data_IF_788986102828
#
_entry.id   IF_788986102828
#
_cell.length_a   1.000
_cell.length_b   1.000
_cell.length_c   1.000
_cell.angle_alpha   90.00
_cell.angle_beta   90.00
_cell.angle_gamma   90.00
#
_symmetry.space_group_name_H-M   'P 1'
#
loop_
_entity.id
_entity.type
_entity.pdbx_description
1 polymer ?
#
# COMPACT_ATOMS: atom_id res chain seq x y z
N UNK A 1 13.13 5.31 -0.41
CA UNK A 1 12.21 5.73 -1.44
C UNK A 1 11.63 7.05 -1.20
N UNK A 2 10.12 6.66 0.03
CA UNK A 2 9.02 7.56 -0.04
C UNK A 2 9.65 8.76 0.75
N UNK A 3 10.54 8.03 2.05
CA UNK A 3 11.73 9.85 2.45
C UNK A 3 11.64 10.90 1.11
N UNK A 4 12.43 10.38 -0.15
CA UNK A 4 12.87 11.34 -1.11
C UNK A 4 12.03 11.92 -1.69
N UNK A 5 10.58 11.18 -1.96
CA UNK A 5 9.70 11.87 -2.68
C UNK A 5 9.01 13.04 -2.01
N UNK A 6 8.66 12.69 -0.28
CA UNK A 6 8.09 13.50 0.65
C UNK A 6 8.39 15.04 0.15
N UNK A 7 9.89 15.14 -0.10
CA UNK A 7 11.13 16.43 0.39
C UNK A 7 10.73 16.68 -1.41
N UNK A 8 10.56 16.06 -2.39
CA UNK A 8 10.76 16.64 -3.43
C UNK A 8 9.54 17.67 -4.25
N UNK A 9 8.68 17.17 -3.49
CA UNK A 9 6.94 17.53 -3.92
C UNK A 9 6.30 18.61 -3.01
N UNK A 10 7.16 17.75 -1.63
CA UNK A 10 6.11 18.79 -0.22
C UNK A 10 4.50 18.58 -0.16
N UNK A 11 4.07 16.99 -0.21
CA UNK A 11 2.80 16.70 -0.03
C UNK A 11 2.06 17.42 1.28
N UNK A 12 0.89 17.67 1.10
CA UNK A 12 -0.25 18.28 2.22
C UNK A 12 -0.72 17.25 3.36
N UNK A 13 -0.76 16.18 2.36
CA UNK A 13 -1.27 15.08 3.05
C UNK A 13 -0.77 13.87 2.50
N UNK A 14 -0.69 13.34 3.47
CA UNK A 14 -0.47 11.66 3.67
C UNK A 14 -1.16 10.25 4.25
N UNK A 15 -1.58 9.32 3.66
CA UNK A 15 -1.96 8.26 4.13
C UNK A 15 -1.07 7.21 3.76
N UNK A 16 -1.05 5.93 4.96
CA UNK A 16 -0.28 4.94 5.35
C UNK A 16 -1.47 3.70 5.04
N UNK A 17 -1.04 3.33 4.38
CA UNK A 17 -2.57 1.81 3.96
C UNK A 17 -2.28 0.66 4.76
N UNK A 18 -2.61 0.35 5.82
CA UNK A 18 -2.31 -1.15 6.29
C UNK A 18 -3.67 -1.68 6.48
N UNK A 19 -3.70 -3.27 6.76
CA UNK A 19 -4.36 -4.36 7.00
C UNK A 19 -4.32 -4.52 8.92
N UNK A 20 -5.44 -5.00 9.36
CA UNK A 20 -5.00 -6.65 11.03
C UNK A 20 -6.23 -5.99 11.60
N UNK A 21 -6.66 -4.53 11.73
CA UNK A 21 -7.98 -4.23 12.17
C UNK A 21 -8.87 -3.30 11.20
N UNK A 22 -9.90 -2.38 11.62
CA UNK A 22 -10.46 -1.28 11.22
C UNK A 22 -10.20 0.02 11.68
N UNK A 23 -9.24 0.87 11.61
CA UNK A 23 -8.89 1.97 12.44
C UNK A 23 -8.47 3.57 11.64
N UNK A 24 -8.60 4.77 12.28
CA UNK A 24 -8.28 5.61 11.24
C UNK A 24 -7.22 6.21 12.22
N UNK A 25 -5.98 6.59 12.42
CA UNK A 25 -5.34 6.72 13.31
C UNK A 25 -4.36 7.83 12.35
N UNK A 26 -3.90 8.80 13.33
CA UNK A 26 -2.94 10.34 13.19
C UNK A 26 -2.38 10.06 13.78
N UNK A 27 -1.05 10.51 14.08
CA UNK A 27 0.31 10.75 14.93
C UNK A 27 -0.44 10.42 16.51
N UNK A 28 0.61 10.12 17.12
CA UNK A 28 2.12 9.37 17.39
C UNK A 28 1.73 7.65 17.34
N UNK A 29 2.66 7.25 16.82
CA UNK A 29 2.64 5.58 16.63
C UNK A 29 3.73 5.67 17.95
N UNK A 30 4.47 5.94 18.29
CA UNK A 30 5.70 6.19 18.89
C UNK A 30 5.60 6.93 20.66
N UNK A 31 3.93 7.55 20.94
CA UNK A 31 3.77 7.93 22.38
C UNK A 31 2.27 7.36 22.29
N UNK A 32 1.88 7.32 23.60
CA UNK A 32 0.08 7.43 23.97
C UNK A 32 -0.32 8.51 24.31
N UNK A 33 -0.16 9.58 22.98
CA UNK A 33 -0.49 11.09 23.00
C UNK A 33 -0.83 11.62 21.61
N UNK A 34 -1.65 11.85 21.35
CA UNK A 34 -1.62 12.50 20.20
C UNK A 34 -1.05 14.03 19.76
N UNK A 35 -0.53 14.59 18.74
CA UNK A 35 -0.31 16.24 18.26
C UNK A 35 -1.38 16.99 19.18
N UNK A 36 -0.94 18.25 19.46
CA UNK A 36 -1.34 18.92 20.63
C UNK A 36 -1.62 20.10 19.23
N UNK A 37 -2.74 21.24 19.38
CA UNK A 37 -2.68 22.64 18.37
C UNK A 37 -3.89 22.38 17.34
N UNK A 38 -4.10 23.30 16.40
CA UNK A 38 -5.16 23.93 15.46
C UNK A 38 -4.99 22.35 14.10
N UNK A 39 -3.78 22.32 13.82
CA UNK A 39 -3.65 20.61 12.75
C UNK A 39 -4.13 19.65 13.47
N UNK A 40 -3.77 19.59 14.42
CA UNK A 40 -3.93 18.30 15.33
C UNK A 40 -5.79 18.51 15.48
N UNK A 41 -6.36 19.03 15.64
CA UNK A 41 -7.48 19.39 15.80
C UNK A 41 -8.23 19.14 14.20
N UNK A 42 -7.73 19.59 12.93
CA UNK A 42 -8.86 18.95 12.06
C UNK A 42 -8.29 18.22 11.33
N UNK A 43 -7.29 17.32 11.89
CA UNK A 43 -6.89 15.78 11.51
C UNK A 43 -7.74 15.04 12.21
N UNK A 44 -8.34 15.16 13.60
CA UNK A 44 -9.28 14.21 14.24
C UNK A 44 -10.37 14.44 13.94
N UNK A 45 -10.49 16.12 13.81
CA UNK A 45 -12.20 15.91 12.90
C UNK A 45 -12.81 15.71 12.00
N UNK A 46 -11.64 15.48 10.61
CA UNK A 46 -11.50 14.67 9.76
C UNK A 46 -11.68 13.17 9.71
N UNK A 47 -10.92 12.45 10.84
CA UNK A 47 -11.20 11.27 11.04
C UNK A 47 -12.27 10.67 12.23
N UNK A 48 -12.85 11.38 12.76
CA UNK A 48 -14.15 11.11 13.57
C UNK A 48 -15.43 11.48 12.11
N UNK A 49 -15.50 12.45 11.20
CA UNK A 49 -16.48 12.51 10.39
C UNK A 49 -15.96 11.56 9.25
N UNK A 50 -14.87 10.99 9.12
CA UNK A 50 -14.62 9.28 8.29
C UNK A 50 -15.24 8.59 8.93
N UNK A 51 -14.93 8.31 10.34
CA UNK A 51 -15.23 7.08 10.80
C UNK A 51 -17.54 7.01 10.54
N UNK A 52 -17.79 8.10 11.28
CA UNK A 52 -19.28 8.13 11.07
C UNK A 52 -19.82 8.05 9.51
N UNK A 53 -19.12 8.71 8.70
CA UNK A 53 -19.26 8.94 7.01
C UNK A 53 -19.46 7.13 6.39
N UNK A 54 -18.40 7.10 6.37
CA UNK A 54 -17.71 5.32 5.83
C UNK A 54 -17.76 3.99 6.89
N UNK A 55 -17.51 4.58 7.90
CA UNK A 55 -17.13 3.40 9.04
C UNK A 55 -18.10 2.70 9.90
N UNK A 56 -19.66 3.91 10.07
CA UNK A 56 -20.37 3.53 10.78
C UNK A 56 -20.03 3.77 12.30
N UNK A 57 -19.36 4.40 12.49
CA UNK A 57 -18.97 4.82 14.09
C UNK A 57 -17.82 3.18 14.84
N UNK A 58 -17.42 2.27 13.67
CA UNK A 58 -17.23 1.59 14.19
C UNK A 58 -15.45 1.32 13.77
N UNK A 59 -14.74 2.00 13.59
CA UNK A 59 -13.37 2.54 13.69
C UNK A 59 -12.71 3.05 14.84
N UNK A 60 -11.62 2.05 15.01
CA UNK A 60 -11.06 2.71 16.09
C UNK A 60 -10.42 3.81 15.61
N UNK A 61 -10.50 5.82 16.41
CA UNK A 61 -9.88 6.74 16.22
C UNK A 61 -9.03 7.10 16.88
N UNK A 62 -7.96 7.54 16.77
CA UNK A 62 -6.70 8.16 17.44
C UNK A 62 -5.61 8.20 17.31
N UNK A 63 -4.13 8.20 18.24
CA UNK A 63 -3.18 8.22 18.06
C UNK A 63 -2.84 6.84 17.92
N UNK A 64 -1.87 5.96 17.27
CA UNK A 64 -1.94 4.59 17.20
C UNK A 64 -0.57 4.05 18.10
N UNK A 65 -0.08 5.14 19.00
CA UNK A 65 0.67 4.41 19.99
C UNK A 65 -0.41 4.22 21.77
N UNK A 66 -1.58 4.74 21.02
CA UNK A 66 -2.71 5.15 22.12
C UNK A 66 -3.66 4.16 22.06
N UNK A 67 -3.84 3.79 20.43
CA UNK A 67 -5.52 3.29 20.46
C UNK A 67 -5.01 1.66 20.12
N UNK A 68 -3.99 1.33 19.74
CA UNK A 68 -3.44 0.13 19.55
C UNK A 68 -3.04 -1.14 20.46
N UNK A 69 -2.69 -0.28 21.27
CA UNK A 69 -2.58 -0.73 22.70
C UNK A 69 -0.97 -1.20 23.14
N UNK A 70 -0.22 -0.64 22.14
CA UNK A 70 1.44 -0.48 21.99
C UNK A 70 1.91 0.92 21.43
N UNK A 71 3.08 0.90 21.77
CA UNK A 71 3.90 2.24 20.88
C UNK A 71 4.96 1.64 19.92
N UNK A 72 4.92 2.26 18.86
CA UNK A 72 5.96 1.75 17.63
C UNK A 72 6.53 2.81 17.40
N UNK A 73 7.76 2.71 17.36
CA UNK A 73 9.23 3.70 16.86
C UNK A 73 9.60 3.82 15.62
N UNK A 74 9.82 4.54 15.05
CA UNK A 74 10.04 5.02 13.93
C UNK A 74 9.36 4.22 12.46
N UNK A 75 7.90 4.55 12.64
CA UNK A 75 7.37 4.58 11.50
C UNK A 75 7.37 5.40 11.05
N UNK A 76 6.58 5.85 9.99
CA UNK A 76 6.52 5.98 8.56
C UNK A 76 5.47 7.12 8.96
N UNK A 77 4.23 7.06 9.39
CA UNK A 77 3.72 8.29 9.58
C UNK A 77 3.88 9.60 10.48
N UNK A 78 5.02 8.93 11.56
CA UNK A 78 5.62 9.87 12.65
C UNK A 78 6.93 10.55 11.68
N UNK A 79 7.74 9.85 11.10
CA UNK A 79 8.59 10.63 10.61
C UNK A 79 7.68 11.67 9.61
N UNK A 80 6.65 11.49 8.99
CA UNK A 80 6.06 12.43 7.94
C UNK A 80 5.60 13.30 8.74
N UNK A 81 5.30 13.18 9.79
CA UNK A 81 4.61 14.37 10.91
C UNK A 81 5.61 14.94 11.05
N UNK A 82 6.91 14.45 11.81
CA UNK A 82 7.29 15.40 12.85
C UNK A 82 8.89 16.21 12.15
N UNK A 83 9.23 14.80 11.23
CA UNK A 83 10.24 15.58 10.13
C UNK A 83 10.19 15.82 8.91
N UNK A 84 9.83 15.66 8.00
CA UNK A 84 8.94 15.71 6.79
C UNK A 84 7.97 17.19 6.93
N UNK A 85 7.63 17.33 8.11
CA UNK A 85 6.62 18.60 8.24
C UNK A 85 4.99 18.67 7.56
N UNK A 86 4.46 17.22 6.87
CA UNK A 86 3.34 17.29 6.22
C UNK A 86 2.52 17.78 7.02
N UNK A 87 1.66 18.23 6.61
CA UNK A 87 0.41 19.33 7.67
C UNK A 87 -0.69 17.84 7.59
N UNK A 88 -0.88 16.87 7.06
CA UNK A 88 -1.64 16.17 7.36
C UNK A 88 -1.52 14.72 7.15
N UNK A 89 -1.43 13.64 8.52
CA UNK A 89 -0.77 12.52 8.01
C UNK A 89 -1.27 11.42 8.89
N UNK A 90 -1.62 10.34 8.16
CA UNK A 90 -3.06 9.91 8.75
C UNK A 90 -1.86 8.12 8.28
N UNK A 91 -2.92 6.98 9.57
CA UNK A 91 -2.61 5.90 9.11
C UNK A 91 -3.90 5.05 8.96
N UNK A 92 -4.26 4.48 8.08
CA UNK A 92 -5.50 3.94 7.65
C UNK A 92 -5.50 2.03 8.21
N UNK A 93 -6.25 1.46 8.64
CA UNK A 93 -6.29 0.45 9.15
C UNK A 93 -7.83 -0.18 8.36
N UNK A 94 -7.92 -0.81 6.93
CA UNK A 94 -8.97 -0.63 6.38
C UNK A 94 -9.68 -2.23 6.66
N UNK A 95 -8.93 -2.75 7.14
CA UNK A 95 -9.53 -4.57 7.06
C UNK A 95 -8.78 -4.71 8.30
N UNK A 96 -9.94 -5.86 8.98
CA UNK A 96 -9.03 -7.24 9.81
C UNK A 96 -10.50 -8.02 10.23
N UNK A 97 -10.47 -9.35 10.27
CA UNK A 97 -11.30 -10.21 10.70
C UNK A 97 -10.47 -10.92 11.75
N UNK A 98 -11.80 -10.35 13.09
CA UNK A 98 -10.83 -10.86 14.29
C UNK A 98 -11.56 -12.61 14.80
N UNK A 99 -12.75 -13.00 13.82
CA UNK A 99 -12.83 -14.55 13.93
C UNK A 99 -12.14 -15.02 12.50
N UNK A 100 -10.86 -14.85 11.93
CA UNK A 100 -10.11 -15.64 11.86
C UNK A 100 -9.59 -16.31 12.39
N UNK A 101 -9.01 -17.86 12.36
CA UNK A 101 -7.94 -18.68 12.69
C UNK A 101 -6.71 -18.18 13.34
N UNK A 102 -6.06 -17.88 14.45
CA UNK A 102 -4.99 -17.23 14.59
C UNK A 102 -3.62 -17.88 13.85
N UNK A 103 -3.93 -18.99 12.93
CA UNK A 103 -3.17 -19.71 11.91
C UNK A 103 -2.98 -18.73 10.06
N UNK A 104 -4.71 -18.86 10.26
CA UNK A 104 -5.05 -18.13 8.90
C UNK A 104 -4.86 -16.70 8.98
N UNK A 105 -3.59 -15.77 8.72
CA UNK A 105 -3.16 -14.61 8.49
C UNK A 105 -3.42 -14.00 7.30
N UNK A 106 -3.93 -15.40 5.90
CA UNK A 106 -4.16 -14.55 5.17
C UNK A 106 -5.73 -14.30 5.52
N UNK A 107 -6.83 -14.72 5.94
CA UNK A 107 -8.01 -14.30 6.12
C UNK A 107 -8.02 -12.70 7.19
N UNK A 108 -7.16 -13.00 8.02
CA UNK A 108 -6.91 -11.83 9.40
C UNK A 108 -6.70 -10.81 9.14
N UNK A 109 -6.25 -10.82 7.26
CA UNK A 109 -5.22 -9.44 7.13
C UNK A 109 -6.26 -8.74 5.75
N UNK A 110 -7.01 -10.17 5.34
CA UNK A 110 -7.54 -9.71 3.91
C UNK A 110 -8.51 -10.50 3.63
N UNK A 111 -9.95 -9.73 2.96
CA UNK A 111 -11.16 -10.18 2.51
C UNK A 111 -10.78 -11.31 1.53
N UNK A 112 -11.02 -12.55 2.19
CA UNK A 112 -10.94 -13.78 1.63
C UNK A 112 -12.98 -14.15 0.24
N UNK A 113 -13.68 -13.37 0.61
CA UNK A 113 -14.42 -13.64 -0.69
C UNK A 113 -14.90 -12.30 -1.57
N UNK A 114 -15.52 -12.59 -2.45
CA UNK A 114 -16.04 -11.10 -3.35
C UNK A 114 -16.91 -10.16 -2.80
N UNK A 115 -17.85 -10.70 -2.29
CA UNK A 115 -18.53 -9.70 -1.63
C UNK A 115 -18.16 -8.38 -0.47
N UNK A 116 -17.20 -9.44 0.46
CA UNK A 116 -16.11 -8.62 1.33
C UNK A 116 -14.93 -7.71 0.89
N UNK A 117 -14.22 -8.16 0.09
CA UNK A 117 -13.37 -7.22 -1.04
C UNK A 117 -14.03 -6.44 -1.30
N UNK A 118 -15.16 -6.55 -2.17
CA UNK A 118 -16.01 -5.38 -2.79
C UNK A 118 -16.35 -4.14 -2.06
N UNK A 119 -16.52 -4.53 -1.05
CA UNK A 119 -17.52 -3.89 0.51
C UNK A 119 -16.29 -2.97 0.90
N UNK A 120 -14.70 -3.62 1.22
CA UNK A 120 -14.13 -2.77 1.71
C UNK A 120 -13.50 -1.44 0.44
N UNK A 121 -13.28 -2.02 -0.78
CA UNK A 121 -12.75 -1.31 -1.95
C UNK A 121 -13.76 -0.26 -1.96
N UNK A 122 -15.22 -0.56 -2.40
CA UNK A 122 -16.00 0.84 -2.19
C UNK A 122 -16.17 1.70 -1.02
N UNK A 123 -16.02 1.01 0.36
CA UNK A 123 -16.25 1.94 1.71
C UNK A 123 -14.86 3.00 1.72
N UNK A 124 -13.96 2.10 1.25
CA UNK A 124 -12.25 2.74 1.08
C UNK A 124 -12.02 3.82 0.56
N UNK A 125 -12.45 3.57 -0.92
CA UNK A 125 -12.40 4.48 -1.95
C UNK A 125 -13.31 5.71 -1.84
N UNK A 126 -14.48 5.48 -0.91
CA UNK A 126 -15.71 6.57 -0.72
C UNK A 126 -14.62 7.25 0.17
N UNK A 127 -14.66 6.93 0.94
CA UNK A 127 -13.96 7.48 2.09
C UNK A 127 -12.56 8.73 1.86
N UNK A 128 -11.79 8.03 0.81
CA UNK A 128 -10.57 8.81 0.21
C UNK A 128 -10.93 9.66 -0.28
N UNK A 129 -12.17 9.44 -1.53
CA UNK A 129 -12.58 10.87 -1.74
C UNK A 129 -13.36 12.02 -1.04
N UNK A 130 -14.03 11.21 0.12
CA UNK A 130 -14.27 12.60 1.32
C UNK A 130 -12.91 13.22 1.96
N UNK A 131 -12.36 11.99 2.35
CA UNK A 131 -10.62 12.86 2.68
C UNK A 131 -10.40 13.96 1.72
N UNK A 132 -10.17 13.94 0.41
CA UNK A 132 -9.58 14.85 -0.42
C UNK A 132 -10.19 15.92 -0.41
N UNK A 133 -11.51 16.02 -0.40
CA UNK A 133 -12.78 17.00 -0.32
C UNK A 133 -12.82 18.09 0.96
N UNK A 134 -12.48 17.15 1.94
CA UNK A 134 -12.43 17.61 3.24
C UNK A 134 -10.83 18.36 3.08
N UNK A 135 -9.87 17.60 3.05
CA UNK A 135 -8.36 18.28 2.81
C UNK A 135 -8.34 19.48 2.21
N UNK A 136 -8.88 19.56 0.80
CA UNK A 136 -8.50 20.43 0.23
C UNK A 136 -9.35 22.48 0.94
N UNK A 137 -10.80 21.77 1.38
CA UNK A 137 -11.22 22.73 2.37
C UNK A 137 -10.48 23.30 3.56
N UNK A 138 -9.87 22.19 4.62
CA UNK A 138 -9.04 22.59 5.32
C UNK A 138 -8.21 22.87 5.37
N UNK A 139 -7.06 23.03 4.52
CA UNK A 139 -6.05 23.21 3.84
C UNK A 139 -6.25 25.07 3.59
N UNK A 140 -7.29 25.73 3.27
CA UNK A 140 -7.64 26.83 2.76
C UNK A 140 -7.08 27.03 1.41
N UNK A 141 -6.83 26.05 0.76
CA UNK A 141 -6.54 26.58 -1.26
C UNK A 141 -7.32 27.60 -1.96
N UNK A 142 -8.37 27.58 -1.13
CA UNK A 142 -9.55 28.33 -1.46
C UNK A 142 -9.69 29.86 -1.26
N UNK A 143 -8.60 30.50 -0.25
CA UNK A 143 -8.53 31.93 -0.44
C UNK A 143 -7.79 32.75 -0.52
N UNK A 144 -6.82 32.45 -1.22
CA UNK A 144 -5.51 33.04 -1.90
C UNK A 144 -4.96 32.58 -3.16
N UNK A 145 -5.68 32.18 -3.75
CA UNK A 145 -4.94 32.27 -5.84
C UNK A 145 -6.12 31.73 -6.36
N UNK A 146 -6.46 32.72 -7.13
CA UNK A 146 -7.34 32.19 -8.56
C UNK A 146 -6.72 31.00 -8.94
N UNK A 147 -7.21 29.75 -9.10
CA UNK A 147 -6.92 27.89 -8.72
C UNK A 147 -7.04 28.20 -10.41
N UNK A 148 -6.39 28.50 -11.23
CA UNK A 148 -6.21 28.45 -12.84
C UNK A 148 -6.36 26.77 -12.96
N UNK A 149 -7.51 26.46 -13.24
CA UNK A 149 -7.83 24.86 -13.73
C UNK A 149 -7.06 24.61 -15.03
N UNK A 150 -6.28 25.37 -15.70
CA UNK A 150 -5.29 25.01 -16.96
C UNK A 150 -4.00 24.49 -16.02
N UNK A 151 -3.63 24.13 -15.11
CA UNK A 151 -2.47 23.74 -14.27
C UNK A 151 -2.49 22.67 -14.10
N UNK A 152 -3.62 21.65 -13.56
CA UNK A 152 -3.92 20.30 -13.69
C UNK A 152 -3.89 19.74 -14.94
N UNK A 153 -3.36 18.62 -14.74
CA UNK A 153 -2.97 17.82 -15.59
C UNK A 153 -3.77 16.51 -14.66
N UNK A 154 -4.96 16.82 -15.90
CA UNK A 154 -5.96 15.35 -15.74
C UNK A 154 -5.55 14.46 -15.74
N UNK A 155 -6.19 13.19 -14.85
CA UNK A 155 -5.46 11.55 -14.86
C UNK A 155 -5.84 11.22 -16.49
N UNK A 156 -6.75 11.49 -17.10
CA UNK A 156 -7.07 11.86 -18.66
C UNK A 156 -6.15 12.48 -19.57
N UNK A 157 -5.46 12.96 -19.16
CA UNK A 157 -4.60 14.02 -19.43
C UNK A 157 -3.11 13.08 -19.71
N UNK A 158 -2.97 12.96 -18.96
CA UNK A 158 -1.92 11.65 -18.67
C UNK A 158 -2.05 10.65 -19.49
N UNK A 159 -2.85 9.96 -19.07
CA UNK A 159 -3.24 8.75 -20.02
C UNK A 159 -3.43 8.94 -21.10
N UNK A 160 -4.30 10.41 -22.02
CA UNK A 160 -4.37 10.63 -23.26
C UNK A 160 -2.84 11.36 -24.06
N UNK A 161 -1.80 11.62 -23.03
CA UNK A 161 -0.21 11.71 -23.00
C UNK A 161 0.26 10.82 -23.38
N UNK A 162 -0.37 9.47 -22.73
CA UNK A 162 0.49 8.43 -22.67
C UNK A 162 -0.08 7.15 -23.93
N UNK A 163 -1.35 7.77 -24.20
CA UNK A 163 -1.90 6.96 -25.21
C UNK A 163 -1.60 7.66 -26.54
N UNK A 164 -1.33 8.45 -26.93
CA UNK A 164 -1.41 10.09 -27.63
C UNK A 164 -0.04 9.58 -28.45
N UNK A 165 1.52 9.45 -27.26
CA UNK A 165 2.48 9.48 -27.80
C UNK A 165 2.73 8.50 -28.26
N UNK A 166 1.87 6.95 -28.14
CA UNK A 166 1.88 5.69 -28.81
C UNK A 166 0.77 5.54 -29.54
N UNK A 167 0.09 6.83 -30.42
CA UNK A 167 -0.79 6.63 -31.70
C UNK A 167 0.31 7.13 -32.99
N UNK A 168 1.17 8.19 -32.49
CA UNK A 168 2.18 9.28 -33.50
C UNK A 168 3.36 8.55 -33.22
N UNK A 169 3.67 7.03 -32.85
CA UNK A 169 4.78 6.45 -33.62
C UNK A 169 3.82 4.78 -34.12
N UNK A 170 3.17 4.68 -35.40
CA UNK A 170 2.97 3.72 -36.19
C UNK A 170 4.16 3.05 -36.98
N UNK A 171 5.16 3.17 -36.43
CA UNK A 171 6.28 2.56 -37.35
C UNK A 171 7.33 1.67 -36.44
N UNK A 172 7.16 1.85 -35.11
CA UNK A 172 7.92 1.21 -33.92
C UNK A 172 7.59 -0.01 -33.41
N UNK A 173 5.98 -0.23 -33.60
CA UNK A 173 5.38 -1.18 -32.76
C UNK A 173 5.76 -3.00 -32.85
N UNK A 174 6.24 -2.99 -34.46
CA UNK A 174 6.71 -4.19 -35.18
C UNK A 174 8.27 -4.72 -34.21
N UNK A 175 8.93 -4.10 -34.05
CA UNK A 175 10.39 -3.97 -33.55
C UNK A 175 10.80 -4.49 -31.68
N UNK A 176 9.46 -3.29 -31.06
CA UNK A 176 9.10 -3.63 -29.92
C UNK A 176 9.01 -5.25 -29.13
N UNK A 177 7.38 -5.23 -30.11
CA UNK A 177 7.17 -6.36 -29.99
C UNK A 177 7.85 -8.01 -30.18
N UNK A 178 8.76 -7.29 -31.65
CA UNK A 178 9.82 -8.56 -31.42
C UNK A 178 10.75 -8.64 -30.47
N UNK A 179 11.35 -7.71 -29.86
CA UNK A 179 12.13 -7.87 -28.85
C UNK A 179 11.63 -8.28 -27.54
N UNK A 180 10.74 -8.08 -27.22
CA UNK A 180 9.71 -8.42 -26.10
C UNK A 180 9.25 -9.79 -26.44
N UNK A 181 9.10 -10.33 -27.26
CA UNK A 181 9.10 -12.15 -27.58
C UNK A 181 10.85 -12.38 -27.58
N UNK A 182 11.42 -11.62 -28.10
CA UNK A 182 13.00 -12.58 -27.68
C UNK A 182 13.28 -12.50 -26.08
N UNK A 183 13.40 -11.37 -26.03
CA UNK A 183 13.27 -11.41 -24.34
C UNK A 183 12.56 -12.29 -23.35
N UNK A 184 11.26 -12.36 -23.51
CA UNK A 184 10.20 -13.57 -23.07
C UNK A 184 10.90 -15.08 -23.11
N UNK A 185 11.37 -15.34 -24.46
CA UNK A 185 11.88 -16.30 -25.25
C UNK A 185 13.35 -16.62 -24.50
N UNK A 186 14.35 -15.89 -24.13
CA UNK A 186 15.29 -15.70 -23.49
C UNK A 186 14.87 -16.11 -21.72
N UNK A 187 14.51 -15.71 -21.13
CA UNK A 187 13.96 -15.90 -20.11
C UNK A 187 13.14 -16.94 -19.72
N UNK A 188 12.42 -17.40 -20.54
CA UNK A 188 11.64 -18.69 -20.89
C UNK A 188 13.17 -19.81 -20.92
N UNK A 189 13.83 -19.89 -21.61
CA UNK A 189 15.11 -20.68 -22.10
C UNK A 189 16.04 -21.08 -20.36
N UNK A 190 16.36 -19.87 -19.89
CA UNK A 190 16.81 -19.52 -18.91
C UNK A 190 15.77 -20.49 -17.80
N UNK A 191 14.76 -19.92 -17.25
CA UNK A 191 14.02 -20.74 -16.44
C UNK A 191 13.81 -22.09 -16.61
N UNK A 192 13.69 -22.73 -17.75
CA UNK A 192 13.72 -23.98 -18.43
C UNK A 192 15.30 -25.06 -18.07
N UNK A 193 16.86 -23.60 -17.71
CA UNK A 193 18.08 -24.39 -17.92
C UNK A 193 17.88 -24.32 -16.27
N UNK A 194 17.35 -23.50 -15.39
CA UNK A 194 17.29 -23.35 -14.01
C UNK A 194 16.44 -24.64 -13.54
N UNK A 195 15.31 -25.10 -14.21
CA UNK A 195 14.16 -26.22 -13.73
C UNK A 195 14.90 -27.52 -13.72
N UNK A 196 16.00 -27.59 -15.15
CA UNK A 196 16.63 -28.79 -15.19
C UNK A 196 17.52 -29.25 -14.43
N UNK A 197 18.42 -27.69 -14.14
CA UNK A 197 19.51 -27.80 -13.15
C UNK A 197 18.82 -28.29 -11.73
N UNK A 198 17.93 -27.81 -11.07
CA UNK A 198 17.07 -28.14 -10.65
C UNK A 198 16.63 -29.54 -9.90
N UNK A 199 16.40 -29.98 -11.04
CA UNK A 199 15.73 -31.16 -10.78
C UNK A 199 17.36 -32.11 -10.84
N UNK A 200 18.38 -31.93 -11.47
CA UNK A 200 19.46 -32.90 -11.96
C UNK A 200 20.09 -32.47 -10.14
N UNK A 201 20.06 -31.65 -9.85
CA UNK A 201 20.76 -31.13 -8.18
C UNK A 201 19.55 -32.19 -7.06
N UNK A 202 18.02 -32.59 -7.51
CA UNK A 202 17.03 -33.00 -6.31
C UNK A 202 17.63 -34.49 -6.87
N UNK A 203 17.73 -34.97 -8.20
CA UNK A 203 17.37 -36.54 -8.51
C UNK A 203 19.34 -36.76 -7.88
N UNK A 204 20.25 -36.32 -7.68
CA UNK A 204 21.63 -36.67 -7.34
C UNK A 204 21.54 -36.68 -6.06
N UNK A 205 20.64 -36.03 -5.45
CA UNK A 205 20.56 -35.93 -3.80
C UNK A 205 19.93 -37.51 -3.16
N UNK A 206 18.25 -37.54 -4.11
CA UNK A 206 17.79 -38.45 -3.94
C UNK A 206 18.81 -40.16 -4.36
N UNK A 207 19.29 -39.84 -4.95
CA UNK A 207 20.46 -41.04 -5.76
C UNK A 207 21.18 -41.42 -4.77
N UNK A 208 21.88 -40.28 -4.22
CA UNK A 208 23.02 -40.57 -2.90
C UNK A 208 22.14 -40.92 -1.78
N UNK A 209 20.85 -41.14 -0.98
CA UNK A 209 20.09 -41.48 -0.37
C UNK A 209 19.90 -43.02 -0.58
N UNK A 210 19.66 -43.33 -1.75
CA UNK A 210 19.50 -44.71 -1.59
C UNK A 210 20.91 -46.18 -1.58
N UNK A 211 22.28 -45.23 -1.78
CA UNK A 211 22.87 -46.17 -1.68
C UNK A 211 23.81 -46.57 -0.05
N UNK A 212 22.98 -46.60 1.05
CA UNK A 212 23.46 -47.05 2.06
C UNK A 212 22.38 -47.42 2.90
N UNK A 213 22.23 -49.07 2.52
CA UNK A 213 21.75 -49.82 3.19
C UNK A 213 22.58 -51.42 2.64
N UNK A 214 23.54 -51.26 3.38
CA UNK A 214 24.21 -52.92 3.56
C UNK A 214 23.86 -52.99 4.71
N UNK A 215 23.30 -54.84 4.90
CA UNK A 215 23.02 -55.14 6.01
C UNK A 215 24.46 -55.16 7.26
N UNK A 216 24.94 -54.59 8.23
CA UNK A 216 25.78 -55.35 9.43
C UNK A 216 25.82 -56.59 9.23
N UNK A 217 26.43 -57.72 9.22
CA UNK A 217 27.10 -58.74 9.45
C UNK A 217 27.64 -58.60 10.54
N UNK A 218 27.23 -59.13 11.70
CA UNK A 218 27.41 -59.53 12.92
C UNK A 218 28.63 -60.74 13.54
N UNK A 219 29.52 -60.28 13.67
CA UNK A 219 30.73 -60.86 14.83
C UNK A 219 31.79 -60.44 15.16
#
# INVERSE_FOLDING_TARGET
>A
MMRRLSKSFEPHLWVNVHSGMEALFMPYDHKNTTPTGKQSGKMKMILETLNHLHCGDRCVVGGGGGSVGYVAHGTTTDYMFDVAKIPMTFTFEIYGDDKADVNDCFKMFNPVDHPTFNRVLNDWSAAFFTMFEMGATQMNFLKESPFNVGNLISIDDYLNGYLMERKSRYGEKKELLDLGLQEIRTYFRLFLLSSVLLMFMFCSRINKTNRSIMPSISL
#
